data_IF_230020556366
#
_entry.id   IF_230020556366
#
_cell.length_a   1.000
_cell.length_b   1.000
_cell.length_c   1.000
_cell.angle_alpha   90.00
_cell.angle_beta   90.00
_cell.angle_gamma   90.00
#
_symmetry.space_group_name_H-M   'P 1'
#
loop_
_entity.id
_entity.type
_entity.pdbx_description
1 polymer ?
#
# COMPACT_ATOMS: atom_id res chain seq x y z
N UNK A 1 10.71 56.82 -0.52
CA UNK A 1 10.68 55.10 -1.05
C UNK A 1 11.16 53.62 0.28
N UNK A 2 9.46 53.11 -0.27
CA UNK A 2 9.69 52.27 0.56
C UNK A 2 10.44 50.55 0.22
N UNK A 3 10.72 50.35 0.87
CA UNK A 3 11.68 49.14 0.61
C UNK A 3 10.86 48.05 1.07
N UNK A 4 9.94 47.51 -0.12
CA UNK A 4 9.49 46.00 0.14
C UNK A 4 10.39 44.96 0.55
N UNK A 5 10.94 44.32 1.30
CA UNK A 5 11.49 43.29 1.60
C UNK A 5 10.34 41.95 1.37
N UNK A 6 10.47 41.65 -0.21
CA UNK A 6 10.11 40.00 0.25
C UNK A 6 10.66 39.02 0.27
N UNK A 7 10.83 38.44 1.46
CA UNK A 7 11.35 36.92 1.94
C UNK A 7 10.67 35.92 1.31
N UNK A 8 11.92 35.52 0.28
CA UNK A 8 11.35 34.39 -0.15
C UNK A 8 10.49 33.24 0.77
N UNK A 9 9.61 32.65 0.71
CA UNK A 9 8.98 31.45 0.92
C UNK A 9 9.19 30.66 0.81
N UNK A 10 10.64 29.76 1.17
CA UNK A 10 11.15 28.62 1.12
C UNK A 10 10.01 27.56 1.55
N UNK A 11 9.37 27.00 0.46
CA UNK A 11 7.91 26.21 0.56
C UNK A 11 8.99 24.70 0.90
N UNK A 12 9.37 24.24 2.32
CA UNK A 12 10.08 23.33 2.88
C UNK A 12 8.94 22.35 2.46
N UNK A 13 9.59 21.39 1.89
CA UNK A 13 9.02 20.18 1.26
C UNK A 13 8.61 19.34 2.56
N UNK A 14 7.12 19.10 2.32
CA UNK A 14 6.62 18.38 3.77
C UNK A 14 7.45 17.29 3.47
N UNK A 15 8.42 16.35 3.86
CA UNK A 15 9.21 15.45 4.13
C UNK A 15 8.77 15.07 5.06
N UNK A 16 8.75 13.04 4.97
CA UNK A 16 8.87 12.85 6.57
C UNK A 16 9.50 11.39 5.80
N UNK A 17 10.23 10.74 6.93
CA UNK A 17 11.27 9.94 6.85
C UNK A 17 11.58 8.93 8.08
N UNK A 18 11.86 8.24 8.12
CA UNK A 18 12.31 7.10 9.15
C UNK A 18 13.23 5.83 8.32
N UNK A 19 14.35 5.57 9.15
CA UNK A 19 15.08 4.90 8.96
C UNK A 19 15.42 3.54 10.24
N UNK A 20 15.24 2.18 10.33
CA UNK A 20 15.06 1.65 10.99
C UNK A 20 15.64 0.49 10.82
N UNK A 21 16.56 -0.35 11.71
CA UNK A 21 17.49 -1.28 11.55
C UNK A 21 16.12 -2.66 11.76
N UNK A 22 16.32 -3.43 10.87
CA UNK A 22 14.96 -4.51 10.75
C UNK A 22 15.31 -5.60 11.52
N UNK A 23 16.55 -5.83 12.56
CA UNK A 23 16.42 -6.84 12.86
C UNK A 23 15.81 -6.61 14.52
N UNK A 24 16.34 -5.45 15.05
CA UNK A 24 15.87 -5.21 16.61
C UNK A 24 14.50 -3.72 16.56
N UNK A 25 14.53 -3.20 15.05
CA UNK A 25 13.65 -2.37 15.16
C UNK A 25 13.89 -0.75 15.69
N UNK A 26 15.97 -1.02 15.92
CA UNK A 26 16.08 0.40 16.54
C UNK A 26 15.92 1.49 15.47
N UNK A 27 15.37 2.88 15.84
CA UNK A 27 15.11 3.83 15.03
C UNK A 27 16.77 4.65 14.86
N UNK A 28 17.36 4.37 13.50
CA UNK A 28 18.71 4.74 13.25
C UNK A 28 18.47 6.40 12.35
N UNK A 29 17.10 7.16 12.08
CA UNK A 29 17.21 8.05 11.69
C UNK A 29 15.59 8.41 11.67
N UNK A 30 15.10 9.87 12.10
CA UNK A 30 13.50 10.23 11.96
C UNK A 30 13.72 11.37 11.67
N UNK A 31 12.68 11.92 10.56
CA UNK A 31 12.23 13.13 10.64
C UNK A 31 11.08 13.18 10.13
N UNK A 32 10.42 13.83 10.98
CA UNK A 32 8.58 14.30 10.77
C UNK A 32 8.16 12.79 10.54
N UNK A 33 8.63 12.01 11.33
CA UNK A 33 8.19 10.58 11.34
C UNK A 33 6.41 9.88 11.81
N UNK A 34 6.56 10.87 12.65
CA UNK A 34 4.85 10.91 12.69
C UNK A 34 3.51 11.17 12.44
N UNK A 35 4.11 12.25 11.26
CA UNK A 35 3.39 13.62 10.58
C UNK A 35 2.45 12.84 9.85
N UNK A 36 1.03 13.21 9.73
CA UNK A 36 0.09 12.06 8.79
C UNK A 36 0.42 12.89 7.18
N UNK A 37 0.64 11.59 6.36
CA UNK A 37 0.60 11.87 4.62
C UNK A 37 -0.71 10.34 4.44
N UNK A 38 0.05 11.62 3.24
CA UNK A 38 -0.94 10.55 2.57
C UNK A 38 0.01 9.54 1.59
N UNK A 39 -0.63 8.04 1.64
CA UNK A 39 0.54 6.70 1.86
C UNK A 39 0.97 6.55 0.17
N UNK A 40 0.42 7.33 -0.77
CA UNK A 40 0.13 7.16 -2.54
C UNK A 40 0.50 5.51 -2.70
N UNK A 41 1.28 4.75 -3.45
CA UNK A 41 1.38 3.71 -4.01
C UNK A 41 2.06 2.67 -2.66
N UNK A 42 2.44 3.14 -1.56
CA UNK A 42 2.91 2.80 -0.76
C UNK A 42 1.59 1.62 0.13
N UNK A 43 0.80 2.65 -0.46
CA UNK A 43 -0.52 1.71 0.39
C UNK A 43 -0.66 0.19 -0.54
N UNK A 44 0.46 -0.04 -1.38
CA UNK A 44 0.17 -1.59 -1.87
C UNK A 44 0.91 -2.47 -1.44
N UNK A 45 1.78 -2.55 -0.65
CA UNK A 45 2.64 -2.79 0.99
C UNK A 45 1.42 -3.40 1.24
N UNK A 46 0.77 -2.92 1.78
CA UNK A 46 -0.74 -3.82 3.09
C UNK A 46 -1.44 -4.35 1.93
N UNK A 47 -1.50 -4.32 0.67
CA UNK A 47 -2.06 -4.87 -0.40
C UNK A 47 -0.98 -6.56 -0.45
N UNK A 48 -0.06 -6.24 -0.68
CA UNK A 48 0.55 -7.52 -0.54
C UNK A 48 1.08 -8.09 0.56
N UNK A 49 0.72 -7.20 1.80
CA UNK A 49 0.90 -8.26 3.09
C UNK A 49 -0.22 -9.05 2.91
N UNK A 50 -1.28 -8.17 3.03
CA UNK A 50 -2.79 -9.25 3.41
C UNK A 50 -2.68 -10.62 1.79
N UNK A 51 -2.21 -9.89 0.54
CA UNK A 51 -2.09 -11.20 0.06
C UNK A 51 -0.93 -12.44 0.30
N UNK A 52 0.04 -12.58 0.84
CA UNK A 52 0.95 -13.21 1.32
C UNK A 52 0.19 -14.21 2.64
N UNK A 53 -0.59 -13.12 3.50
CA UNK A 53 -1.51 -13.71 4.44
C UNK A 53 -2.20 -14.56 3.78
N UNK A 54 -3.09 -14.33 3.14
CA UNK A 54 -3.67 -15.60 2.64
C UNK A 54 -3.37 -16.37 1.70
N UNK A 55 -2.60 -16.56 1.15
CA UNK A 55 -1.29 -17.61 0.73
C UNK A 55 -0.80 -17.99 1.31
N UNK A 56 -0.44 -17.95 2.59
CA UNK A 56 0.46 -18.58 3.53
C UNK A 56 -0.63 -19.54 4.25
N UNK A 57 -1.64 -18.95 4.62
CA UNK A 57 -2.80 -19.57 5.42
C UNK A 57 -3.75 -20.31 3.96
N UNK A 58 -2.86 -20.57 2.47
CA UNK A 58 -4.13 -21.16 1.23
C UNK A 58 -5.06 -21.24 1.25
N UNK A 59 -5.71 -19.52 1.59
CA UNK A 59 -6.90 -19.24 1.28
C UNK A 59 -6.98 -18.90 -0.44
N UNK A 60 -5.72 -19.12 -0.95
CA UNK A 60 -5.68 -18.69 -2.36
C UNK A 60 -4.04 -19.24 -2.71
N UNK A 61 -4.18 -19.82 -3.75
CA UNK A 61 -3.09 -20.09 -4.54
C UNK A 61 -2.36 -18.94 -5.48
N UNK A 62 -0.69 -19.28 -5.65
CA UNK A 62 -0.50 -18.47 -6.70
C UNK A 62 -0.87 -18.84 -8.45
N UNK A 63 -1.31 -20.14 -8.49
CA UNK A 63 -1.96 -20.44 -9.74
C UNK A 63 -2.86 -20.01 -10.20
N UNK A 64 -4.19 -19.84 -8.71
CA UNK A 64 -5.32 -19.47 -9.53
C UNK A 64 -5.57 -17.86 -9.95
N UNK A 65 -6.43 -18.24 -10.58
CA UNK A 65 -7.27 -17.57 -11.29
C UNK A 65 -8.39 -16.70 -11.05
N UNK A 66 -7.96 -15.33 -11.23
CA UNK A 66 -8.87 -13.99 -10.71
C UNK A 66 -9.85 -13.60 -11.66
N UNK A 67 -10.48 -13.03 -11.50
CA UNK A 67 -11.75 -12.24 -12.30
C UNK A 67 -11.64 -11.02 -12.24
N UNK A 68 -11.38 -10.27 -13.88
CA UNK A 68 -10.96 -8.99 -13.78
C UNK A 68 -12.69 -8.11 -13.76
N UNK A 69 -12.68 -7.60 -12.98
CA UNK A 69 -14.21 -6.93 -12.84
C UNK A 69 -13.75 -5.23 -13.40
N UNK A 70 -15.17 -5.04 -14.08
CA UNK A 70 -15.12 -3.68 -14.67
C UNK A 70 -14.48 -2.57 -13.64
N UNK A 71 -14.61 -2.58 -12.37
CA UNK A 71 -13.75 -1.52 -11.21
C UNK A 71 -12.41 -1.87 -11.50
N UNK A 72 -11.72 -2.90 -11.52
CA UNK A 72 -10.10 -3.31 -12.25
C UNK A 72 -10.24 -2.50 -13.50
N UNK A 73 -10.65 -3.09 -14.30
CA UNK A 73 -10.48 -2.67 -15.68
C UNK A 73 -10.23 -0.93 -15.70
N UNK A 74 -11.45 -0.09 -15.12
CA UNK A 74 -11.41 1.23 -15.18
C UNK A 74 -10.38 2.00 -13.89
N UNK A 75 -9.66 1.12 -13.64
CA UNK A 75 -8.42 1.94 -12.87
C UNK A 75 -7.91 2.81 -13.40
N UNK A 76 -7.25 3.81 -12.99
CA UNK A 76 -6.38 4.96 -13.23
C UNK A 76 -5.10 4.37 -13.74
N UNK A 77 -4.02 4.89 -14.40
CA UNK A 77 -2.90 4.35 -14.37
C UNK A 77 -2.02 4.70 -12.54
N UNK A 78 -0.88 3.93 -12.33
CA UNK A 78 0.15 2.86 -13.36
C UNK A 78 -1.12 1.29 -13.17
N UNK A 79 -1.31 1.14 -14.04
CA UNK A 79 -2.28 -0.22 -14.47
C UNK A 79 -1.42 -1.00 -15.86
N UNK A 80 -1.26 -2.36 -15.78
CA UNK A 80 -1.50 -3.39 -17.21
C UNK A 80 -1.84 -3.26 -18.24
N UNK A 81 -3.54 -2.78 -17.66
CA UNK A 81 -3.97 -2.88 -18.83
C UNK A 81 -5.47 -4.00 -18.93
N UNK A 82 -5.60 -4.42 -18.27
CA UNK A 82 -6.34 -5.79 -17.71
C UNK A 82 -8.11 -5.29 -18.12
N UNK A 83 -8.89 -6.22 -19.25
CA UNK A 83 -10.03 -6.30 -19.76
C UNK A 83 -10.81 -6.89 -18.73
N UNK A 84 -12.42 -6.42 -18.14
CA UNK A 84 -13.35 -7.07 -17.68
C UNK A 84 -13.60 -8.16 -18.74
N UNK A 85 -13.92 -9.01 -17.13
CA UNK A 85 -14.12 -10.80 -17.83
C UNK A 85 -12.89 -11.06 -18.05
N UNK A 86 -11.63 -11.08 -18.73
CA UNK A 86 -10.60 -11.90 -18.36
C UNK A 86 -10.19 -12.32 -16.86
N UNK A 87 -9.31 -12.86 -17.05
CA UNK A 87 -8.63 -13.56 -15.79
C UNK A 87 -7.10 -13.13 -15.33
N UNK A 88 -6.43 -13.28 -14.56
CA UNK A 88 -5.46 -13.04 -14.06
C UNK A 88 -4.99 -14.00 -12.97
N UNK A 89 -3.76 -14.73 -12.94
CA UNK A 89 -3.49 -15.47 -11.78
C UNK A 89 -2.66 -14.43 -10.86
N UNK A 90 -3.25 -14.76 -9.46
CA UNK A 90 -2.41 -13.88 -7.83
C UNK A 90 -1.16 -13.88 -8.52
N UNK A 91 -0.41 -14.75 -8.62
CA UNK A 91 0.71 -14.42 -9.00
C UNK A 91 1.34 -13.42 -9.58
N UNK A 92 0.74 -13.35 -10.45
CA UNK A 92 0.75 -12.36 -12.22
C UNK A 92 0.06 -10.88 -11.49
N UNK A 93 -0.75 -10.77 -10.73
CA UNK A 93 -0.95 -9.73 -10.33
C UNK A 93 -0.60 -9.37 -9.40
N UNK A 94 0.48 -10.06 -8.17
CA UNK A 94 1.50 -9.96 -7.59
C UNK A 94 2.41 -9.00 -8.15
N UNK A 95 3.31 -9.79 -9.17
CA UNK A 95 3.93 -9.08 -9.92
C UNK A 95 3.66 -7.85 -10.71
N UNK A 96 2.81 -7.52 -11.28
CA UNK A 96 2.39 -6.59 -11.73
C UNK A 96 2.80 -5.40 -10.77
N UNK A 97 1.64 -5.65 -9.27
CA UNK A 97 1.65 -4.74 -8.09
C UNK A 97 3.31 -4.35 -8.20
N UNK A 98 3.98 -5.14 -7.99
CA UNK A 98 5.43 -5.16 -7.32
C UNK A 98 6.12 -4.12 -8.62
N UNK A 99 6.17 -5.04 -9.97
CA UNK A 99 7.45 -4.33 -11.11
C UNK A 99 6.34 -2.58 -11.52
N UNK A 100 5.48 -2.72 -11.59
CA UNK A 100 4.71 -1.51 -12.47
C UNK A 100 3.90 -0.72 -11.14
N UNK A 101 3.82 -0.66 -10.15
CA UNK A 101 2.71 -0.61 -8.96
C UNK A 101 1.13 -0.71 -9.65
N UNK A 102 0.81 -1.74 -10.68
CA UNK A 102 -0.52 -2.00 -10.94
C UNK A 102 -1.87 -1.71 -10.32
N UNK A 103 -3.13 -0.52 -10.77
CA UNK A 103 -3.54 -0.32 -9.98
C UNK A 103 -4.80 -1.41 -10.12
N UNK A 104 -4.98 -1.33 -11.43
CA UNK A 104 -6.03 -2.73 -11.88
C UNK A 104 -5.64 -4.19 -11.07
N UNK A 105 -4.54 -4.65 -10.97
CA UNK A 105 -4.43 -5.81 -10.41
C UNK A 105 -4.44 -5.81 -9.22
N UNK A 106 -4.35 -4.45 -7.95
CA UNK A 106 -4.48 -4.22 -6.49
C UNK A 106 -5.90 -4.37 -6.52
N UNK A 107 -6.38 -3.87 -7.40
CA UNK A 107 -7.83 -4.04 -7.30
C UNK A 107 -8.73 -5.21 -7.37
N UNK A 108 -8.20 -6.05 -8.24
CA UNK A 108 -8.67 -7.80 -8.65
C UNK A 108 -8.07 -8.32 -7.49
N UNK A 109 -6.93 -8.39 -6.56
CA UNK A 109 -6.42 -8.98 -5.86
C UNK A 109 -7.62 -8.29 -4.85
N UNK A 110 -8.02 -7.05 -4.51
CA UNK A 110 -8.70 -6.84 -3.13
C UNK A 110 -10.19 -7.51 -3.32
N UNK A 111 -10.47 -7.71 -4.29
CA UNK A 111 -11.76 -8.18 -4.67
C UNK A 111 -11.75 -9.78 -4.17
N UNK A 112 -10.95 -10.61 -4.94
CA UNK A 112 -10.73 -11.35 -4.74
C UNK A 112 -10.77 -12.43 -2.94
N UNK A 113 -10.07 -11.04 -2.32
CA UNK A 113 -9.62 -11.11 -0.69
C UNK A 113 -10.97 -10.87 0.22
N UNK A 114 -11.79 -9.87 -0.39
CA UNK A 114 -12.79 -9.49 -0.11
C UNK A 114 -14.43 -9.04 -0.43
N UNK A 115 -14.46 -9.39 -1.29
CA UNK A 115 -15.99 -9.19 -2.53
C UNK A 115 -15.79 -8.13 -3.15
N UNK A 116 -15.35 -6.85 -2.42
CA UNK A 116 -15.07 -5.65 -2.76
C UNK A 116 -13.65 -4.89 -2.28
N UNK A 117 -13.30 -4.17 -3.26
CA UNK A 117 -12.30 -2.95 -2.73
C UNK A 117 -12.42 -2.53 -1.52
N UNK A 118 -13.59 -2.21 -1.23
CA UNK A 118 -14.52 -1.13 0.04
C UNK A 118 -14.42 -1.82 1.36
N UNK A 119 -14.58 -3.23 1.45
CA UNK A 119 -14.44 -4.44 2.27
C UNK A 119 -13.13 -4.80 2.57
N UNK A 120 -12.73 -4.60 2.01
CA UNK A 120 -10.64 -5.27 1.37
C UNK A 120 -10.11 -3.61 2.40
N UNK A 121 -10.21 -2.63 2.10
CA UNK A 121 -9.81 -1.52 2.63
C UNK A 121 -10.01 -1.28 4.40
N UNK A 122 -11.37 -2.40 4.81
CA UNK A 122 -11.64 -2.06 6.11
C UNK A 122 -10.79 -3.07 6.97
N UNK A 123 -10.63 -4.10 6.29
CA UNK A 123 -9.79 -5.18 6.26
C UNK A 123 -8.09 -4.88 6.88
N UNK A 124 -8.08 -3.66 5.82
CA UNK A 124 -6.71 -3.41 5.90
C UNK A 124 -6.29 -1.99 6.61
N UNK A 125 -7.31 -1.70 7.20
CA UNK A 125 -7.26 -0.83 8.15
C UNK A 125 -7.18 -1.72 9.67
N UNK A 126 -8.16 -2.53 9.59
CA UNK A 126 -7.82 -3.39 10.66
C UNK A 126 -6.41 -3.63 10.89
N UNK A 127 -6.26 -5.11 9.84
CA UNK A 127 -4.65 -5.67 9.96
C UNK A 127 -3.87 -4.69 10.10
N UNK A 128 -3.69 -3.54 10.09
CA UNK A 128 -2.75 -1.91 9.85
C UNK A 128 -2.83 -1.86 11.92
N UNK A 129 -4.06 -1.45 12.12
CA UNK A 129 -3.84 -1.76 13.99
C UNK A 129 -3.53 -2.95 14.40
N UNK A 130 -3.33 -4.22 14.14
CA UNK A 130 -3.12 -5.49 14.64
C UNK A 130 -1.47 -5.26 14.49
N UNK A 131 -0.87 -4.36 13.44
CA UNK A 131 0.53 -4.79 13.64
C UNK A 131 0.83 -3.14 13.99
N UNK A 132 0.22 -2.77 14.92
CA UNK A 132 0.66 -1.74 15.42
C UNK A 132 0.87 -0.32 14.77
N UNK A 133 -0.16 -0.35 13.82
CA UNK A 133 0.31 0.72 12.42
C UNK A 133 -1.07 2.25 13.41
N UNK A 134 -0.82 2.70 14.52
CA UNK A 134 -1.43 3.48 14.83
C UNK A 134 -2.55 4.44 14.30
N UNK A 135 -2.16 5.20 13.35
CA UNK A 135 -2.03 6.29 12.90
C UNK A 135 -2.54 5.76 11.22
N UNK A 136 -2.71 5.00 10.96
CA UNK A 136 -3.14 4.94 10.00
C UNK A 136 -4.55 3.89 9.53
N UNK A 137 -5.19 4.42 8.10
CA UNK A 137 -6.37 4.63 7.57
C UNK A 137 -6.85 4.26 6.25
N UNK A 138 -6.88 2.74 5.82
CA UNK A 138 -6.74 2.68 4.29
C UNK A 138 -8.56 2.84 3.68
N UNK A 139 -8.41 3.18 2.55
CA UNK A 139 -9.21 3.28 1.77
C UNK A 139 -9.69 3.09 0.72
N UNK A 140 -8.63 2.63 -0.11
CA UNK A 140 -8.49 1.44 -1.04
C UNK A 140 -7.30 0.51 -1.22
N UNK A 141 -7.54 -0.20 -1.89
CA UNK A 141 -6.05 -0.72 -1.97
C UNK A 141 -4.65 -0.34 -3.00
N UNK A 142 -5.42 0.83 -4.06
CA UNK A 142 -4.26 1.45 -5.10
C UNK A 142 -3.28 2.15 -3.80
N UNK A 143 -3.73 2.82 -3.12
CA UNK A 143 -3.33 3.89 -3.27
C UNK A 143 -3.86 5.21 -4.01
N UNK A 144 -4.70 5.13 -4.19
CA UNK A 144 -5.29 6.27 -5.29
C UNK A 144 -5.91 7.53 -4.33
N UNK A 145 -5.76 8.60 -4.70
CA UNK A 145 -6.44 9.88 -3.93
C UNK A 145 -7.69 9.48 -3.48
N UNK A 146 -7.62 9.87 -1.84
CA UNK A 146 -8.82 9.36 -0.78
C UNK A 146 -8.50 10.47 0.48
N UNK A 147 -9.18 11.45 0.39
CA UNK A 147 -9.14 12.39 1.72
C UNK A 147 -8.81 11.99 3.26
N UNK A 148 -9.49 10.86 3.47
CA UNK A 148 -9.54 9.63 4.46
C UNK A 148 -8.40 8.99 4.55
N UNK A 149 -7.78 8.39 3.77
CA UNK A 149 -6.23 7.75 3.67
C UNK A 149 -5.59 8.44 3.77
N UNK A 150 -4.54 7.66 5.31
CA UNK A 150 -3.23 8.70 5.83
C UNK A 150 -2.62 7.61 6.59
N UNK A 151 -1.47 7.87 6.72
CA UNK A 151 -0.23 7.17 7.36
C UNK A 151 0.78 7.45 7.76
N UNK A 152 1.61 7.34 8.57
CA UNK A 152 2.97 8.05 8.94
C UNK A 152 4.33 6.81 8.20
N UNK A 153 5.08 7.99 7.90
CA UNK A 153 6.17 7.49 7.85
C UNK A 153 6.90 6.05 8.70
N UNK A 154 6.07 6.42 10.16
CA UNK A 154 6.79 4.99 11.23
C UNK A 154 5.52 4.29 11.27
N UNK A 155 4.55 4.00 10.70
CA UNK A 155 3.60 3.17 10.32
C UNK A 155 3.82 2.31 9.48
N UNK A 156 4.33 3.05 7.89
CA UNK A 156 4.83 2.30 6.53
C UNK A 156 6.44 1.59 7.28
N UNK A 157 7.18 2.25 8.31
CA UNK A 157 8.14 1.46 8.67
C UNK A 157 7.80 -0.53 9.45
N UNK A 158 6.76 -0.38 10.53
CA UNK A 158 5.94 -1.03 11.05
C UNK A 158 5.70 -2.00 9.48
N UNK A 159 4.84 -1.46 8.80
CA UNK A 159 4.37 -2.57 7.85
C UNK A 159 5.66 -3.00 7.09
N UNK A 160 6.80 -2.46 6.84
CA UNK A 160 7.75 -3.45 5.89
C UNK A 160 8.68 -4.20 6.46
N UNK A 161 8.92 -3.74 7.89
CA UNK A 161 9.19 -4.58 9.27
C UNK A 161 8.44 -5.88 9.09
N UNK A 162 7.15 -5.78 9.38
CA UNK A 162 6.14 -7.16 9.12
C UNK A 162 6.30 -7.91 7.82
N UNK A 163 6.17 -7.12 6.71
CA UNK A 163 7.22 -8.24 5.50
C UNK A 163 7.93 -8.45 5.69
N UNK A 164 8.96 -8.62 5.96
CA UNK A 164 10.25 -8.57 6.16
C UNK A 164 10.48 -10.05 7.05
N UNK A 165 9.81 -10.04 8.23
CA UNK A 165 9.57 -10.84 9.27
C UNK A 165 8.77 -12.22 8.95
N UNK A 166 7.49 -11.59 8.42
CA UNK A 166 6.46 -12.92 8.45
C UNK A 166 5.97 -13.20 7.10
N UNK A 167 6.47 -12.74 5.97
CA UNK A 167 6.58 -12.98 4.27
C UNK A 167 7.45 -13.02 4.10
N UNK A 168 8.83 -13.48 4.84
CA UNK A 168 10.09 -14.26 4.24
C UNK A 168 10.17 -14.53 2.49
N UNK A 169 9.35 -15.75 2.56
CA UNK A 169 9.34 -16.33 1.83
C UNK A 169 8.82 -16.06 0.49
N UNK A 170 8.01 -14.87 0.21
CA UNK A 170 7.74 -13.98 -0.22
C UNK A 170 8.19 -12.64 -0.95
N UNK A 171 9.74 -12.45 -0.36
CA UNK A 171 10.33 -11.23 -0.58
C UNK A 171 11.43 -11.53 -1.68
N UNK A 172 11.38 -12.53 -2.09
CA UNK A 172 12.86 -12.85 -3.49
C UNK A 172 12.00 -12.51 -4.86
#
# INVERSE_FOLDING_TARGET
>A
PILSFTFPFIAEARYSAIVIDSDNGKVLYSRNANTLRYPASLTKMMTLYMAFDALSQKKILLNQELLVSRRAEGQTPSKIGLKSGNKITVENAILAIISKSANDAATVLAESLAETEILFAKKMTQKAKELGMKRTNFRNATGLPNRRQKTTAKDMAILSKALLVNHKNYYH
#
